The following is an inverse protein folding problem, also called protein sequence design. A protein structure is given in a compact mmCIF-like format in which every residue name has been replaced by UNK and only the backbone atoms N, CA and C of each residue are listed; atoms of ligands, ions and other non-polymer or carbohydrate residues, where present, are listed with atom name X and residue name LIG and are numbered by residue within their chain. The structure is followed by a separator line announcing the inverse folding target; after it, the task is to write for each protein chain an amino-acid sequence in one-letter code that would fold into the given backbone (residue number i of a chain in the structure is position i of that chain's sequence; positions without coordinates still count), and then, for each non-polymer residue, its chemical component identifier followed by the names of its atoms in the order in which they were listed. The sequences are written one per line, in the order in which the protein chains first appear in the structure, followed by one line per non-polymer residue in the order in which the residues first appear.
data_IF_839504440123
#
_entry.id   IF_839504440123
#
_cell.length_a   1.000
_cell.length_b   1.000
_cell.length_c   1.000
_cell.angle_alpha   90.00
_cell.angle_beta   90.00
_cell.angle_gamma   90.00
#
_symmetry.space_group_name_H-M   'P 1'
#
loop_
_entity.id
_entity.type
_entity.pdbx_description
1 polymer ?
#
# COMPACT_ATOMS: atom_id res chain seq x y z
N UNK A 1 -7.97 32.04 -33.67
CA UNK A 1 -8.75 30.96 -33.17
C UNK A 1 -9.39 31.51 -31.13
N UNK A 2 -10.15 31.35 -31.34
CA UNK A 2 -10.89 32.21 -30.01
C UNK A 2 -10.36 30.79 -29.04
N UNK A 3 -9.50 31.67 -27.72
CA UNK A 3 -9.40 30.71 -26.86
C UNK A 3 -10.72 30.41 -25.73
N UNK A 4 -11.04 28.88 -25.75
CA UNK A 4 -11.80 28.42 -25.28
C UNK A 4 -11.59 29.31 -23.25
N UNK A 5 -13.28 29.95 -23.43
CA UNK A 5 -13.21 30.12 -21.55
C UNK A 5 -13.19 29.05 -21.07
N UNK A 6 -12.43 29.34 -20.01
CA UNK A 6 -12.30 28.25 -18.70
C UNK A 6 -13.86 28.09 -18.36
N UNK A 7 -14.41 27.03 -18.30
CA UNK A 7 -15.77 27.31 -17.49
C UNK A 7 -15.95 27.12 -15.83
N UNK A 8 -16.00 27.55 -14.83
CA UNK A 8 -16.29 27.80 -13.76
C UNK A 8 -17.28 26.70 -13.49
N UNK A 9 -16.57 25.51 -12.90
CA UNK A 9 -17.37 24.50 -12.05
C UNK A 9 -17.84 24.99 -10.88
N UNK A 10 -18.84 25.25 -10.48
CA UNK A 10 -19.29 25.54 -8.96
C UNK A 10 -18.98 24.72 -8.14
N UNK A 11 -18.06 24.95 -6.79
CA UNK A 11 -17.47 24.74 -6.10
C UNK A 11 -18.84 23.57 -4.96
N UNK A 12 -18.71 22.63 -5.30
CA UNK A 12 -20.24 21.78 -4.21
C UNK A 12 -19.78 22.00 -2.82
N UNK A 13 -20.13 22.69 -2.28
CA UNK A 13 -20.43 22.65 -0.77
C UNK A 13 -21.03 21.44 -0.18
N UNK A 14 -19.79 20.74 0.03
CA UNK A 14 -20.16 19.39 0.93
C UNK A 14 -21.03 20.01 1.93
N UNK A 15 -22.12 19.35 2.23
CA UNK A 15 -22.63 19.98 3.74
C UNK A 15 -21.58 19.24 4.83
N UNK A 16 -21.52 20.09 5.76
CA UNK A 16 -20.95 19.72 7.08
C UNK A 16 -21.72 18.46 7.37
N UNK A 17 -21.47 17.13 7.40
CA UNK A 17 -21.91 16.37 8.03
C UNK A 17 -21.33 16.22 9.29
N UNK A 18 -22.07 16.73 10.51
CA UNK A 18 -21.85 16.77 12.04
C UNK A 18 -22.68 15.46 12.36
N UNK A 19 -21.34 14.47 12.94
CA UNK A 19 -22.02 13.70 14.18
C UNK A 19 -23.08 14.31 15.17
N UNK A 20 -24.14 13.92 15.39
CA UNK A 20 -24.78 14.55 16.89
C UNK A 20 -23.84 14.12 18.53
N UNK A 21 -23.94 14.98 19.01
CA UNK A 21 -23.15 14.60 20.86
C UNK A 21 -23.75 13.42 21.11
N UNK A 22 -24.76 13.24 20.88
CA UNK A 22 -25.54 11.37 21.22
C UNK A 22 -25.04 10.74 20.64
N UNK A 23 -24.48 10.62 19.30
CA UNK A 23 -24.02 9.28 18.11
C UNK A 23 -22.61 9.60 19.11
N UNK A 24 -21.81 10.41 19.13
CA UNK A 24 -20.90 10.58 19.18
C UNK A 24 -20.23 9.79 20.83
N UNK A 25 -21.54 10.18 21.67
CA UNK A 25 -20.97 9.46 23.11
C UNK A 25 -21.62 8.29 23.26
N UNK A 26 -22.30 7.75 22.64
CA UNK A 26 -22.61 6.21 22.25
C UNK A 26 -21.73 5.51 21.39
N UNK A 27 -20.82 6.34 20.70
CA UNK A 27 -19.86 5.48 20.14
C UNK A 27 -18.33 5.58 20.75
N UNK A 28 -18.03 6.70 21.99
CA UNK A 28 -16.88 6.70 22.75
C UNK A 28 -17.30 5.89 23.44
N UNK A 29 -18.63 5.82 24.61
CA UNK A 29 -18.77 4.63 25.42
C UNK A 29 -18.23 2.83 25.24
N UNK A 30 -18.78 2.94 24.03
CA UNK A 30 -18.92 1.65 23.23
C UNK A 30 -17.07 1.05 22.81
N UNK A 31 -16.50 1.76 22.44
CA UNK A 31 -14.97 1.91 22.08
C UNK A 31 -14.27 1.69 23.70
N UNK A 32 -14.78 2.58 24.71
CA UNK A 32 -14.02 2.27 25.74
C UNK A 32 -14.21 0.96 26.69
N UNK A 33 -15.73 0.15 26.78
CA UNK A 33 -16.01 -0.53 27.14
C UNK A 33 -15.20 -2.15 26.41
N UNK A 34 -15.24 -1.96 24.89
CA UNK A 34 -14.18 -3.04 24.24
C UNK A 34 -12.28 -3.15 24.65
N UNK A 35 -12.23 -4.49 24.67
CA UNK A 35 -11.05 -4.53 25.58
C UNK A 35 -10.01 -4.71 24.04
N UNK A 36 -10.65 -5.11 22.95
CA UNK A 36 -9.68 -5.55 21.74
C UNK A 36 -10.21 -4.85 20.43
N UNK A 37 -9.79 -3.82 20.03
CA UNK A 37 -9.74 -2.58 19.07
C UNK A 37 -8.83 -2.80 18.14
N UNK A 38 -9.07 -2.80 16.68
CA UNK A 38 -8.37 -3.08 15.45
C UNK A 38 -9.15 -1.38 14.74
N UNK A 39 -7.68 -0.98 14.50
CA UNK A 39 -8.18 0.00 13.55
C UNK A 39 -7.02 -0.36 11.85
N UNK A 40 -7.88 -0.51 11.22
CA UNK A 40 -7.45 -0.89 9.90
C UNK A 40 -7.39 0.58 8.79
N UNK A 41 -6.14 1.22 7.93
CA UNK A 41 -6.35 2.02 7.47
C UNK A 41 -6.09 1.73 6.41
N UNK A 42 -6.93 1.93 5.01
CA UNK A 42 -6.73 1.96 3.89
C UNK A 42 -5.30 2.88 3.31
N UNK A 43 -5.64 3.15 2.15
CA UNK A 43 -4.86 4.12 0.99
C UNK A 43 -5.39 5.96 1.98
N UNK A 44 -4.13 6.61 2.22
CA UNK A 44 -4.17 7.69 2.28
C UNK A 44 -3.28 8.73 2.07
N UNK A 45 -3.57 10.31 1.34
CA UNK A 45 -2.66 11.35 1.15
C UNK A 45 -1.40 10.90 2.00
N UNK A 46 -0.16 11.46 1.70
CA UNK A 46 0.59 11.86 3.14
C UNK A 46 -0.15 12.91 3.71
N UNK A 47 0.37 12.95 5.13
CA UNK A 47 0.37 13.93 6.05
C UNK A 47 -1.30 14.34 6.08
N UNK A 48 -2.70 13.15 6.10
CA UNK A 48 -3.68 13.74 5.43
C UNK A 48 -4.12 13.37 6.92
N UNK A 49 -3.45 12.48 8.26
CA UNK A 49 -3.96 12.30 9.44
C UNK A 49 -2.88 13.10 10.54
N UNK A 50 -3.92 13.85 11.66
CA UNK A 50 -2.83 14.31 12.49
C UNK A 50 -2.31 13.50 13.25
N UNK A 51 -0.76 14.35 13.42
CA UNK A 51 0.50 12.84 14.02
C UNK A 51 0.11 13.06 15.65
N UNK A 52 -0.60 13.87 16.29
CA UNK A 52 -0.85 13.69 17.75
C UNK A 52 -1.62 12.60 17.82
N UNK A 53 -3.37 12.83 17.25
CA UNK A 53 -4.21 12.32 17.18
C UNK A 53 -3.82 10.76 16.91
N UNK A 54 -3.21 10.48 16.26
CA UNK A 54 -2.99 9.44 15.54
C UNK A 54 -1.65 8.53 16.32
N UNK A 55 -0.89 9.14 17.07
CA UNK A 55 -0.19 9.06 18.39
C UNK A 55 -0.49 8.39 19.56
N UNK A 56 -2.17 9.27 20.02
CA UNK A 56 -3.18 8.67 20.69
C UNK A 56 -3.68 7.68 20.70
N UNK A 57 -4.22 6.87 19.05
CA UNK A 57 -4.77 5.85 18.70
C UNK A 57 -3.25 4.64 18.75
N UNK A 58 -1.99 5.09 18.65
CA UNK A 58 -1.04 3.90 18.55
C UNK A 58 -0.37 3.65 19.86
N UNK A 59 -0.55 4.54 20.58
CA UNK A 59 -0.07 4.51 22.25
C UNK A 59 -1.39 3.72 23.23
N UNK A 60 -2.70 3.85 22.52
CA UNK A 60 -3.52 2.73 23.50
C UNK A 60 -3.24 1.30 23.24
N UNK A 61 -3.26 0.80 24.33
CA UNK A 61 -2.84 -0.77 24.16
C UNK A 61 -3.64 -1.48 24.00
N UNK A 62 -4.86 -1.69 23.86
CA UNK A 62 -6.24 -2.08 23.14
C UNK A 62 -6.30 -2.05 22.08
N UNK A 63 -5.36 -0.98 21.28
CA UNK A 63 -5.74 -0.79 20.11
C UNK A 63 -4.84 -1.33 19.31
N UNK A 64 -4.90 -2.09 18.29
CA UNK A 64 -3.95 -2.50 17.01
C UNK A 64 -4.06 -1.92 15.86
N UNK A 65 -3.23 -0.99 15.51
CA UNK A 65 -3.27 -0.35 14.44
C UNK A 65 -2.46 -1.49 13.12
N UNK A 66 -3.43 -1.48 11.95
CA UNK A 66 -3.18 -2.23 10.87
C UNK A 66 -2.97 -1.14 9.67
N UNK A 67 -1.59 -1.04 9.02
CA UNK A 67 -1.61 0.12 7.46
C UNK A 67 -1.28 -0.91 6.89
N UNK A 68 -0.74 0.07 5.79
CA UNK A 68 -0.03 -0.46 4.64
C UNK A 68 0.72 0.46 3.79
N UNK A 69 1.62 0.31 2.75
CA UNK A 69 2.57 1.21 3.04
C UNK A 69 2.15 2.78 2.06
N UNK A 70 0.87 2.48 1.43
CA UNK A 70 0.09 3.25 0.75
C UNK A 70 -0.97 4.35 1.54
N UNK A 71 -0.78 3.80 3.20
CA UNK A 71 -1.38 4.89 4.24
C UNK A 71 -0.83 5.60 4.49
N UNK A 72 0.91 6.03 3.94
CA UNK A 72 2.03 7.05 4.43
C UNK A 72 1.77 7.51 6.24
N UNK A 73 1.80 6.29 6.85
CA UNK A 73 1.58 6.74 8.13
C UNK A 73 3.10 5.71 9.02
N UNK A 74 3.32 6.09 9.57
CA UNK A 74 4.64 5.77 10.71
C UNK A 74 4.18 6.16 12.26
N UNK A 75 4.64 4.91 12.70
CA UNK A 75 4.57 4.68 14.28
C UNK A 75 5.20 3.57 14.65
N UNK A 76 6.36 3.36 15.78
CA UNK A 76 6.56 2.14 16.44
C UNK A 76 5.62 1.35 16.84
N UNK A 77 4.34 1.24 16.91
CA UNK A 77 3.44 0.48 17.40
C UNK A 77 2.55 0.19 16.14
N UNK A 78 2.68 0.24 15.05
CA UNK A 78 1.57 0.07 13.80
C UNK A 78 2.54 -1.10 13.25
N UNK A 79 1.44 -1.78 12.61
CA UNK A 79 1.47 -3.26 12.14
C UNK A 79 1.66 -2.48 10.46
N UNK A 80 2.24 -2.13 9.89
CA UNK A 80 2.54 -1.98 8.56
C UNK A 80 3.17 -2.80 7.28
N UNK A 81 3.08 -4.03 7.85
CA UNK A 81 3.04 -5.15 7.12
C UNK A 81 2.12 -5.99 7.46
N UNK A 82 0.58 -6.37 6.94
CA UNK A 82 -0.62 -7.03 7.09
C UNK A 82 -0.20 -8.30 7.07
N UNK A 83 0.45 -8.76 6.18
CA UNK A 83 0.29 -10.21 5.36
C UNK A 83 1.66 -11.07 5.68
N UNK A 84 2.83 -10.26 6.54
CA UNK A 84 3.74 -10.73 7.58
C UNK A 84 3.45 -11.09 8.79
N UNK A 85 2.09 -10.54 9.18
CA UNK A 85 1.01 -10.90 10.31
C UNK A 85 0.11 -12.41 9.82
N UNK A 86 -0.63 -12.08 9.14
CA UNK A 86 -1.58 -12.60 8.55
C UNK A 86 -1.70 -14.06 7.77
N UNK A 87 -0.34 -14.02 7.07
CA UNK A 87 0.35 -15.51 6.42
C UNK A 87 0.51 -16.40 7.42
N UNK A 88 1.14 -16.19 8.53
CA UNK A 88 1.43 -17.46 9.30
C UNK A 88 0.42 -17.69 10.26
N UNK A 89 -0.68 -16.07 10.61
CA UNK A 89 -2.17 -17.05 11.55
C UNK A 89 -2.68 -18.06 10.41
N UNK A 90 -3.07 -17.44 8.80
CA UNK A 90 -4.02 -18.03 8.20
C UNK A 90 -3.85 -19.56 8.68
N UNK A 91 -2.52 -20.33 9.20
CA UNK A 91 -2.20 -21.44 9.23
C UNK A 91 -2.05 -22.38 10.14
N UNK A 92 -3.37 -21.47 11.23
CA UNK A 92 -3.20 -21.74 12.56
C UNK A 92 -4.51 -22.25 12.54
N UNK A 93 -4.77 -23.38 13.89
CA UNK A 93 -5.96 -23.85 13.75
C UNK A 93 -7.40 -22.15 13.94
N UNK A 94 -8.45 -22.84 14.20
CA UNK A 94 -9.37 -21.89 14.29
C UNK A 94 -9.43 -20.94 15.72
N UNK A 95 -9.47 -21.83 16.94
CA UNK A 95 -9.28 -21.35 18.32
C UNK A 95 -7.99 -20.60 18.40
N UNK A 96 -6.95 -20.82 17.76
CA UNK A 96 -5.63 -20.09 18.06
C UNK A 96 -5.56 -18.85 17.00
N UNK A 97 -7.03 -18.39 16.31
CA UNK A 97 -6.76 -17.52 15.81
C UNK A 97 -7.70 -16.15 16.57
N UNK A 98 -8.53 -16.74 17.49
CA UNK A 98 -9.46 -16.03 18.05
C UNK A 98 -8.99 -14.49 18.86
N UNK A 99 -7.36 -14.82 19.18
CA UNK A 99 -6.59 -13.79 20.07
C UNK A 99 -6.23 -13.08 19.14
N UNK A 100 -6.61 -12.29 17.82
CA UNK A 100 -6.39 -11.78 17.10
C UNK A 100 -8.20 -11.05 16.62
N UNK A 101 -9.05 -11.65 16.96
CA UNK A 101 -10.61 -10.92 16.49
C UNK A 101 -10.73 -9.90 17.41
N UNK A 102 -11.02 -8.56 16.57
CA UNK A 102 -11.35 -7.44 17.73
C UNK A 102 -12.64 -7.18 17.43
N UNK A 103 -13.17 -7.02 19.22
CA UNK A 103 -14.56 -6.72 19.79
C UNK A 103 -14.78 -5.56 18.23
N UNK A 104 -14.16 -4.30 18.18
CA UNK A 104 -14.33 -3.59 17.59
C UNK A 104 -13.32 -3.13 16.51
N UNK A 105 -13.80 -2.98 15.25
CA UNK A 105 -13.32 -2.91 13.97
C UNK A 105 -13.25 -1.18 13.37
N UNK A 106 -12.64 -0.33 13.74
CA UNK A 106 -12.73 0.74 13.00
C UNK A 106 -11.73 1.18 11.73
N UNK A 107 -12.09 1.47 10.50
CA UNK A 107 -11.98 1.09 9.24
C UNK A 107 -11.98 3.01 8.84
N UNK A 108 -10.76 3.20 7.83
CA UNK A 108 -11.08 4.82 7.29
C UNK A 108 -9.84 4.29 6.34
N UNK A 109 -9.39 5.43 5.06
CA UNK A 109 -8.98 5.48 3.93
C UNK A 109 -9.94 4.71 3.23
N UNK A 110 -8.28 4.34 2.22
CA UNK A 110 -8.87 3.56 0.45
C UNK A 110 -8.79 2.74 0.80
N UNK A 111 -9.01 1.62 -0.62
CA UNK A 111 -9.14 0.32 -0.57
C UNK A 111 -7.15 -0.44 -0.07
N UNK A 112 -7.81 -1.37 0.59
CA UNK A 112 -6.55 -2.24 1.53
C UNK A 112 -6.14 -3.09 0.39
N UNK A 113 -4.91 -3.35 0.25
CA UNK A 113 -4.44 -4.92 -0.55
C UNK A 113 -4.64 -6.01 -0.34
N UNK A 114 -4.47 -6.25 1.19
CA UNK A 114 -3.94 -7.40 1.60
C UNK A 114 -5.23 -8.43 1.69
N UNK A 115 -5.33 -9.12 0.53
CA UNK A 115 -6.72 -9.97 0.92
C UNK A 115 -6.76 -10.92 2.20
N UNK A 116 -5.31 -11.45 2.76
CA UNK A 116 -5.44 -12.29 4.34
C UNK A 116 -6.19 -11.54 4.98
N UNK A 117 -6.27 -9.97 5.27
CA UNK A 117 -7.18 -9.78 6.18
C UNK A 117 -8.56 -9.38 6.08
N UNK A 118 -8.78 -9.59 4.65
CA UNK A 118 -10.22 -9.42 4.05
C UNK A 118 -10.90 -10.69 4.55
N UNK A 119 -10.42 -12.20 4.21
CA UNK A 119 -10.67 -13.23 4.69
C UNK A 119 -10.52 -13.41 5.76
N UNK A 120 -9.64 -13.15 6.75
CA UNK A 120 -9.71 -13.29 8.33
C UNK A 120 -11.03 -12.20 9.14
N UNK A 121 -11.15 -10.89 8.54
CA UNK A 121 -12.00 -10.46 8.84
C UNK A 121 -13.49 -10.49 8.75
N UNK A 122 -14.06 -11.40 7.46
CA UNK A 122 -15.16 -12.15 6.77
C UNK A 122 -15.43 -13.24 7.89
N UNK A 123 -14.32 -13.96 8.53
CA UNK A 123 -14.47 -15.30 9.21
C UNK A 123 -14.46 -15.08 10.64
N UNK A 124 -14.04 -14.13 11.04
CA UNK A 124 -13.72 -13.81 12.59
C UNK A 124 -14.46 -12.36 12.61
N UNK A 125 -15.50 -11.64 12.12
CA UNK A 125 -16.35 -10.90 12.33
C UNK A 125 -15.77 -9.95 13.75
N UNK A 126 -15.91 -8.62 13.70
CA UNK A 126 -15.53 -7.82 15.20
C UNK A 126 -17.43 -7.88 15.22
N UNK A 127 -17.63 -7.30 16.73
CA UNK A 127 -19.36 -6.84 17.06
C UNK A 127 -19.48 -5.63 16.84
N UNK A 128 -18.60 -5.25 16.19
CA UNK A 128 -19.12 -3.87 15.49
C UNK A 128 -18.15 -3.35 14.50
N UNK A 129 -18.14 -2.85 13.14
CA UNK A 129 -17.56 -2.33 12.23
C UNK A 129 -18.17 -0.99 12.27
N UNK A 130 -17.03 0.40 11.84
CA UNK A 130 -17.14 1.19 12.02
C UNK A 130 -16.47 1.72 10.87
N UNK A 131 -17.06 2.52 9.53
CA UNK A 131 -16.43 3.40 8.53
C UNK A 131 -16.90 4.80 8.41
N UNK A 132 -15.11 5.38 8.33
CA UNK A 132 -15.30 6.73 8.75
C UNK A 132 -14.54 6.96 7.35
N UNK A 133 -15.50 8.17 6.82
CA UNK A 133 -15.15 8.06 4.95
C UNK A 133 -16.35 9.54 4.41
N UNK A 134 -16.06 10.65 4.45
CA UNK A 134 -17.09 11.54 3.83
C UNK A 134 -17.63 11.57 2.49
N UNK A 135 -17.56 10.52 1.79
CA UNK A 135 -18.35 9.81 0.64
C UNK A 135 -18.84 9.08 0.61
N UNK A 136 -18.44 7.93 1.15
CA UNK A 136 -18.88 6.43 1.12
C UNK A 136 -18.50 5.22 1.48
N UNK A 137 -19.12 4.37 1.97
CA UNK A 137 -18.93 2.84 2.71
C UNK A 137 -18.78 1.73 2.34
N UNK A 138 -17.97 1.04 1.89
CA UNK A 138 -18.30 -0.24 1.27
C UNK A 138 -18.24 -1.52 2.16
N UNK A 139 -19.35 -2.29 2.68
CA UNK A 139 -19.07 -3.63 3.79
C UNK A 139 -18.08 -4.10 2.67
N UNK A 140 -16.95 -4.08 3.34
CA UNK A 140 -15.71 -4.96 2.28
C UNK A 140 -15.65 -6.10 2.91
N UNK A 141 -16.34 -6.24 4.47
CA UNK A 141 -15.63 -7.15 5.41
C UNK A 141 -17.27 -7.87 5.98
N UNK A 142 -18.15 -7.25 5.50
CA UNK A 142 -19.36 -8.22 5.78
C UNK A 142 -20.10 -8.27 6.82
N UNK A 143 -19.62 -6.72 7.86
CA UNK A 143 -19.51 -6.47 8.79
C UNK A 143 -19.92 -5.17 9.03
N UNK A 144 -20.15 -4.38 8.54
CA UNK A 144 -20.46 -2.67 8.48
C UNK A 144 -21.92 -2.35 9.06
N UNK A 145 -21.47 -1.89 10.09
CA UNK A 145 -22.97 -1.39 11.05
C UNK A 145 -23.08 -0.42 11.00
N UNK A 146 -21.62 0.63 10.61
CA UNK A 146 -21.97 2.46 11.35
C UNK A 146 -21.07 2.94 9.99
N UNK A 147 -21.52 4.02 8.89
CA UNK A 147 -20.41 4.66 8.57
C UNK A 147 -20.85 6.62 8.91
N UNK A 148 -19.68 6.64 9.10
CA UNK A 148 -19.86 8.10 9.59
C UNK A 148 -19.07 9.40 8.31
N UNK A 149 -19.98 9.90 8.22
CA UNK A 149 -19.63 11.01 6.58
C UNK A 149 -19.04 11.53 7.37
N UNK A 150 -17.43 11.69 7.81
CA UNK A 150 -16.92 12.87 8.28
C UNK A 150 -15.27 12.73 7.78
N UNK A 151 -14.35 14.07 7.45
CA UNK A 151 -13.31 13.22 7.15
C UNK A 151 -12.07 12.80 8.61
N UNK A 152 -11.67 11.56 7.89
CA UNK A 152 -10.88 10.82 9.36
C UNK A 152 -10.26 11.73 10.45
N UNK A 153 -9.92 12.92 10.18
CA UNK A 153 -8.96 13.41 11.27
C UNK A 153 -10.17 14.12 11.79
N UNK A 154 -11.52 14.88 11.02
CA UNK A 154 -12.35 15.33 12.16
C UNK A 154 -13.11 14.84 13.09
N UNK A 155 -13.21 13.14 12.71
CA UNK A 155 -14.17 11.98 13.44
C UNK A 155 -12.98 11.76 14.53
N UNK A 156 -12.23 11.61 14.41
CA UNK A 156 -10.64 11.58 15.39
C UNK A 156 -10.28 12.25 16.38
N UNK A 157 -10.82 13.57 15.83
CA UNK A 157 -10.25 14.46 16.96
C UNK A 157 -11.67 14.97 17.88
N UNK A 158 -12.94 14.54 17.50
CA UNK A 158 -13.82 14.55 18.35
C UNK A 158 -13.94 13.73 18.99
N UNK A 159 -13.30 12.02 18.70
CA UNK A 159 -13.49 10.99 19.61
C UNK A 159 -12.62 10.64 20.89
N UNK A 160 -11.19 10.75 20.14
CA UNK A 160 -9.77 10.33 21.05
C UNK A 160 -9.73 11.68 22.13
N UNK A 161 -9.46 11.37 23.25
CA UNK A 161 -9.01 12.40 24.59
C UNK A 161 -7.86 11.79 24.96
N UNK A 162 -7.18 12.24 25.73
CA UNK A 162 -5.57 12.24 26.53
C UNK A 162 -6.34 12.01 27.83
N UNK A 163 -7.11 11.86 28.49
CA UNK A 163 -7.99 10.99 29.85
C UNK A 163 -8.17 9.79 29.45
N UNK A 164 -8.26 8.97 28.43
CA UNK A 164 -8.50 7.32 27.90
C UNK A 164 -6.99 7.21 27.97
N UNK A 165 -7.15 6.07 29.86
CA UNK A 165 -5.53 5.81 29.60
C UNK A 165 -6.15 3.39 29.89
N UNK A 166 -6.44 2.80 29.21
CA UNK A 166 -7.29 1.31 29.15
C UNK A 166 -5.77 0.57 29.38
N UNK A 167 -6.12 -0.56 30.33
CA UNK A 167 -5.23 -1.54 30.40
C UNK A 167 -5.70 -2.50 29.86
N UNK A 168 -4.32 -3.40 28.94
CA UNK A 168 -4.75 -4.39 27.85
C UNK A 168 -3.53 -4.54 27.35
N UNK A 169 -3.50 -6.17 27.23
CA UNK A 169 -2.14 -6.91 26.81
C UNK A 169 -2.55 -7.23 25.18
N UNK A 170 -3.37 -6.53 24.74
CA UNK A 170 -4.36 -6.77 23.08
C UNK A 170 -2.88 -6.46 22.18
N UNK A 171 -2.74 -5.25 22.12
CA UNK A 171 -1.38 -5.08 21.11
C UNK A 171 -0.78 -5.61 21.40
N UNK A 172 -0.15 -5.67 22.46
CA UNK A 172 1.64 -5.97 22.82
C UNK A 172 1.59 -7.99 22.65
N UNK A 173 0.45 -8.46 22.55
CA UNK A 173 0.46 -9.68 21.98
C UNK A 173 0.25 -9.76 20.58
N UNK A 174 -0.44 -8.95 19.91
CA UNK A 174 -0.36 -8.63 18.66
C UNK A 174 0.79 -8.65 17.72
N UNK A 175 2.20 -7.50 18.22
CA UNK A 175 2.97 -7.31 18.30
C UNK A 175 4.10 -8.32 18.44
N UNK A 176 4.17 -8.88 19.40
CA UNK A 176 4.89 -9.85 19.58
C UNK A 176 5.07 -11.17 18.49
N UNK A 177 3.63 -11.69 18.08
CA UNK A 177 3.49 -12.42 16.95
C UNK A 177 3.61 -11.62 15.60
N UNK A 178 3.81 -10.09 15.24
CA UNK A 178 4.25 -9.80 14.11
C UNK A 178 5.99 -9.91 14.60
N UNK A 179 6.55 -9.48 15.36
CA UNK A 179 7.82 -9.17 15.51
C UNK A 179 8.43 -10.70 14.86
N UNK A 180 8.31 -11.63 15.62
CA UNK A 180 8.56 -12.99 15.47
C UNK A 180 8.04 -13.35 14.30
N UNK A 181 7.31 -13.56 13.09
CA UNK A 181 6.51 -13.50 11.84
C UNK A 181 7.94 -12.93 10.84
N UNK A 182 7.99 -11.58 11.24
CA UNK A 182 9.03 -10.66 10.78
C UNK A 182 10.70 -11.07 11.11
N UNK A 183 10.74 -11.26 11.85
CA UNK A 183 12.24 -12.08 12.36
C UNK A 183 12.59 -13.48 11.43
N UNK A 184 11.67 -14.44 11.59
CA UNK A 184 11.70 -15.66 10.56
C UNK A 184 11.73 -15.67 9.38
N UNK A 185 10.49 -14.54 8.83
CA UNK A 185 10.45 -13.78 7.10
C UNK A 185 11.86 -13.65 6.86
N UNK A 186 12.22 -12.98 7.67
CA UNK A 186 13.72 -12.34 6.86
C UNK A 186 14.65 -13.20 7.40
N UNK A 187 14.87 -14.28 7.85
CA UNK A 187 16.01 -15.39 8.15
C UNK A 187 15.85 -16.00 7.19
N UNK A 188 14.37 -16.79 6.78
CA UNK A 188 14.65 -17.34 5.41
C UNK A 188 14.82 -16.65 4.33
N UNK A 189 14.40 -15.49 4.13
CA UNK A 189 14.66 -14.54 2.71
C UNK A 189 15.98 -14.49 2.64
N UNK A 190 16.69 -14.26 4.02
CA UNK A 190 18.63 -14.48 3.74
C UNK A 190 19.27 -16.00 2.64
N UNK A 191 18.36 -17.02 2.74
CA UNK A 191 18.14 -18.20 2.04
C UNK A 191 17.98 -18.67 1.00
N UNK A 192 17.23 -16.90 0.24
CA UNK A 192 16.91 -17.56 -1.13
C UNK A 192 17.48 -16.97 -2.26
N UNK A 193 17.13 -17.66 -3.43
CA UNK A 193 17.89 -17.38 -4.50
C UNK A 193 17.06 -16.18 -5.14
N UNK A 194 18.06 -15.64 -6.37
CA UNK A 194 17.56 -14.21 -7.18
C UNK A 194 16.32 -14.16 -7.18
N UNK A 195 15.47 -13.90 -7.35
CA UNK A 195 13.87 -13.44 -7.41
C UNK A 195 13.33 -12.25 -7.09
N UNK A 196 11.86 -12.44 -7.66
CA UNK A 196 11.25 -10.90 -7.06
C UNK A 196 11.16 -10.42 -5.88
N UNK A 197 10.71 -11.38 -5.26
CA UNK A 197 11.19 -11.06 -3.83
C UNK A 197 12.61 -10.55 -3.10
N UNK A 198 13.59 -10.90 -3.23
CA UNK A 198 14.52 -10.52 -3.27
C UNK A 198 15.59 -9.03 -3.48
N UNK A 199 15.14 -9.20 -5.60
CA UNK A 199 14.77 -7.76 -5.65
C UNK A 199 14.43 -6.73 -4.49
N UNK A 200 13.27 -7.07 -4.44
CA UNK A 200 12.47 -6.06 -3.66
C UNK A 200 13.01 -5.66 -2.05
N UNK A 201 13.41 -6.54 -1.32
CA UNK A 201 14.47 -6.37 -0.51
C UNK A 201 15.74 -5.58 -0.64
N UNK A 202 16.05 -6.05 -1.97
CA UNK A 202 17.56 -5.16 -2.14
C UNK A 202 17.20 -3.98 -2.49
N UNK A 203 16.32 -3.56 -3.05
CA UNK A 203 15.30 -1.90 -3.34
C UNK A 203 15.08 -1.45 -2.55
N UNK A 204 14.08 -1.98 -1.39
CA UNK A 204 13.82 -1.45 -0.32
C UNK A 204 14.83 -0.49 0.75
N UNK A 205 16.15 -1.50 0.87
CA UNK A 205 17.60 -1.12 1.49
C UNK A 205 17.99 0.01 0.97
N UNK A 206 18.16 0.37 -0.49
CA UNK A 206 18.98 1.11 -1.26
C UNK A 206 18.07 2.47 -1.96
N UNK A 207 16.82 1.96 -1.42
CA UNK A 207 16.24 3.83 -1.92
C UNK A 207 16.34 5.07 -1.39
N UNK A 208 16.54 6.20 -1.65
CA UNK A 208 17.02 7.45 -1.39
C UNK A 208 16.09 8.19 0.10
N UNK A 209 16.27 8.82 0.49
CA UNK A 209 15.69 8.83 2.29
C UNK A 209 14.49 9.57 1.52
N UNK A 210 14.44 10.90 1.06
CA UNK A 210 13.08 11.36 0.51
C UNK A 210 12.98 10.89 -1.03
N UNK A 211 11.58 10.42 -1.09
CA UNK A 211 11.36 9.85 -2.69
C UNK A 211 10.27 10.26 -2.76
N UNK A 212 9.40 10.10 -3.76
CA UNK A 212 8.09 10.20 -4.12
C UNK A 212 8.07 8.49 -5.04
N UNK A 213 7.65 7.72 -3.90
CA UNK A 213 7.79 6.06 -4.77
C UNK A 213 5.99 5.67 -5.48
N UNK A 214 5.85 5.47 -6.52
CA UNK A 214 4.59 5.06 -7.18
C UNK A 214 4.99 3.80 -7.54
N UNK A 215 3.79 2.62 -7.61
CA UNK A 215 3.96 1.48 -7.18
C UNK A 215 2.98 0.84 -8.27
N UNK A 216 3.05 -0.53 -9.40
CA UNK A 216 2.21 -1.03 -10.13
C UNK A 216 1.65 -1.71 -9.05
N UNK A 217 0.43 -2.08 -9.68
CA UNK A 217 -0.36 -3.03 -9.10
C UNK A 217 0.13 -4.46 -9.27
N UNK A 218 -0.55 -5.49 -8.91
CA UNK A 218 -0.71 -7.46 -9.15
C UNK A 218 1.20 -7.20 -8.39
N UNK A 219 1.86 -8.37 -8.15
CA UNK A 219 3.17 -8.44 -7.24
C UNK A 219 3.78 -7.32 -7.07
N UNK A 220 4.10 -5.71 -7.90
CA UNK A 220 4.65 -5.06 -7.25
C UNK A 220 4.29 -4.63 -5.83
N UNK A 221 3.13 -4.03 -5.76
CA UNK A 221 2.07 -3.93 -4.66
C UNK A 221 2.43 -4.43 -3.66
N UNK A 222 2.35 -5.43 -3.48
CA UNK A 222 2.63 -6.86 -2.39
C UNK A 222 3.66 -7.19 -1.96
N UNK A 223 4.77 -7.32 -2.84
CA UNK A 223 6.44 -7.07 -2.40
C UNK A 223 6.65 -5.72 -1.59
N UNK A 224 5.93 -4.91 -1.97
CA UNK A 224 6.65 -3.90 -1.51
C UNK A 224 6.01 -3.49 -0.08
N UNK A 225 5.30 -4.41 0.31
CA UNK A 225 4.42 -4.15 1.77
C UNK A 225 5.32 -4.87 2.74
N UNK A 226 5.80 -5.88 1.90
CA UNK A 226 6.33 -6.53 2.75
C UNK A 226 7.52 -6.14 3.48
N UNK A 227 8.16 -4.71 3.48
CA UNK A 227 9.72 -4.44 3.52
C UNK A 227 9.43 -2.95 4.16
N UNK A 228 10.82 -2.83 4.98
CA UNK A 228 10.52 -1.37 5.50
C UNK A 228 11.27 -0.55 4.26
N UNK A 229 10.45 1.17 4.20
CA UNK A 229 11.12 1.79 3.67
C UNK A 229 12.03 3.40 4.13
N UNK A 230 12.07 3.88 3.69
CA UNK A 230 12.76 4.82 4.55
C UNK A 230 11.17 6.21 4.65
N UNK A 231 11.36 7.00 5.95
CA UNK A 231 10.49 7.22 6.47
C UNK A 231 9.99 8.78 5.63
N UNK A 232 10.77 8.77 4.92
CA UNK A 232 10.02 10.17 4.29
C UNK A 232 9.79 9.98 2.88
N UNK A 233 9.38 8.68 2.42
CA UNK A 233 8.94 8.28 1.26
C UNK A 233 7.60 8.54 1.26
N UNK A 234 7.25 9.31 0.34
CA UNK A 234 5.44 8.98 0.06
C UNK A 234 5.38 7.63 -0.92
N UNK A 235 4.30 7.06 -0.63
CA UNK A 235 3.75 5.61 -1.39
C UNK A 235 2.49 6.26 -2.04
N UNK A 236 2.48 6.07 -3.42
CA UNK A 236 0.85 5.73 -3.70
C UNK A 236 0.95 4.82 -4.74
N UNK A 237 -0.20 4.77 -5.33
CA UNK A 237 -0.66 3.32 -6.02
C UNK A 237 -2.02 3.02 -6.56
N UNK A 238 -2.31 2.80 -8.05
CA UNK A 238 -3.55 3.16 -8.53
C UNK A 238 -4.55 2.00 -8.39
N UNK A 239 -5.07 2.47 -6.98
CA UNK A 239 -6.00 1.33 -6.05
C UNK A 239 -7.39 1.51 -6.36
N UNK A 240 -8.19 2.14 -7.08
CA UNK A 240 -9.58 2.00 -7.76
C UNK A 240 -10.07 1.01 -7.99
N UNK A 241 -9.90 0.30 -9.33
CA UNK A 241 -10.09 -1.02 -10.09
C UNK A 241 -8.74 -1.66 -9.56
N UNK A 242 -7.48 -1.48 -9.45
CA UNK A 242 -6.51 -1.84 -9.08
C UNK A 242 -5.73 -2.56 -10.53
N UNK A 243 -6.17 -2.08 -11.84
CA UNK A 243 -5.70 -2.34 -13.33
C UNK A 243 -4.25 -2.51 -13.57
N UNK A 244 -3.40 -3.02 -14.12
CA UNK A 244 -2.66 -3.01 -14.97
C UNK A 244 -2.16 -1.78 -15.60
N UNK A 245 -2.66 -1.30 -16.14
CA UNK A 245 -2.50 0.01 -17.01
C UNK A 245 -2.76 0.79 -16.52
N UNK A 246 -2.55 2.26 -16.75
CA UNK A 246 -2.07 3.83 -16.02
C UNK A 246 -0.95 4.18 -15.26
N UNK A 247 -0.53 2.63 -14.62
CA UNK A 247 0.63 3.16 -13.60
C UNK A 247 1.73 3.81 -14.06
N UNK A 248 2.67 3.80 -15.10
CA UNK A 248 3.44 4.58 -15.87
C UNK A 248 3.12 6.09 -16.37
N UNK A 249 1.88 6.33 -16.86
CA UNK A 249 1.50 7.32 -17.25
C UNK A 249 1.06 8.71 -16.10
N UNK A 250 0.48 7.58 -14.73
CA UNK A 250 0.27 8.56 -13.57
C UNK A 250 1.54 8.52 -12.95
N UNK A 251 2.61 7.96 -13.06
CA UNK A 251 3.69 8.15 -12.53
C UNK A 251 4.23 9.50 -13.39
N UNK A 252 4.12 9.40 -14.07
CA UNK A 252 4.78 10.06 -15.09
C UNK A 252 4.18 11.53 -14.86
N UNK A 253 3.07 11.57 -14.79
CA UNK A 253 1.98 12.93 -14.65
C UNK A 253 2.42 13.15 -13.11
N UNK A 254 2.62 12.40 -12.19
CA UNK A 254 3.06 12.88 -10.17
C UNK A 254 4.79 13.35 -10.62
N UNK A 255 5.34 12.66 -11.45
CA UNK A 255 6.97 13.51 -11.19
C UNK A 255 7.01 14.77 -11.98
N UNK A 256 5.93 15.25 -12.81
CA UNK A 256 6.24 16.88 -13.10
C UNK A 256 5.99 17.64 -12.41
N UNK A 257 5.29 17.45 -11.54
CA UNK A 257 4.54 18.60 -10.09
C UNK A 257 5.32 18.03 -9.10
N UNK A 258 5.81 16.98 -8.84
CA UNK A 258 6.59 16.70 -7.27
C UNK A 258 7.75 17.50 -7.25
N UNK A 259 8.41 17.84 -6.16
CA UNK A 259 9.53 18.38 -5.98
C UNK A 259 10.43 17.30 -5.12
N UNK A 260 9.80 16.42 -5.40
CA UNK A 260 11.45 15.14 -4.78
C UNK A 260 11.02 13.98 -5.99
N UNK A 261 12.70 13.57 -6.10
CA UNK A 261 12.10 12.31 -7.13
C UNK A 261 11.44 11.64 -7.18
N UNK A 262 11.19 10.79 -8.29
CA UNK A 262 9.93 9.97 -8.71
C UNK A 262 10.66 8.66 -9.18
N UNK A 263 10.61 7.50 -8.30
CA UNK A 263 10.24 6.32 -8.50
C UNK A 263 9.03 5.47 -8.90
N UNK A 264 9.39 5.05 -10.00
CA UNK A 264 8.08 3.57 -10.66
C UNK A 264 8.78 2.42 -10.52
N UNK A 265 8.05 1.70 -9.66
CA UNK A 265 8.33 0.28 -9.61
C UNK A 265 7.44 -0.37 -10.21
N UNK A 266 7.62 -1.04 -11.13
CA UNK A 266 6.61 -1.67 -12.02
C UNK A 266 6.89 -2.79 -12.90
N UNK A 267 5.95 -3.70 -12.67
CA UNK A 267 6.15 -5.12 -13.67
C UNK A 267 6.10 -4.93 -15.15
N UNK A 268 6.72 -6.26 -16.07
CA UNK A 268 6.83 -5.78 -17.35
C UNK A 268 5.30 -6.04 -18.24
N UNK A 269 4.32 -7.02 -17.78
CA UNK A 269 2.90 -6.33 -18.25
C UNK A 269 2.47 -5.35 -18.42
N UNK A 270 2.49 -4.86 -16.69
CA UNK A 270 1.80 -3.20 -16.49
C UNK A 270 2.51 -2.35 -17.08
N UNK A 271 3.93 -2.05 -17.65
CA UNK A 271 4.93 -1.28 -18.03
C UNK A 271 4.29 -1.48 -20.02
N UNK A 272 4.62 -2.57 -20.21
CA UNK A 272 4.19 -2.44 -21.63
C UNK A 272 2.97 -2.56 -22.26
N UNK A 273 1.77 -2.17 -20.92
CA UNK A 273 0.47 -1.91 -21.58
C UNK A 273 0.40 -0.11 -21.22
N UNK A 274 1.21 0.39 -20.45
CA UNK A 274 1.20 1.89 -20.48
C UNK A 274 2.59 2.49 -21.00
N UNK A 275 3.06 1.93 -22.15
CA UNK A 275 3.53 2.89 -23.11
C UNK A 275 3.55 4.00 -23.30
N UNK A 276 2.20 4.72 -23.30
CA UNK A 276 1.63 5.99 -23.76
C UNK A 276 1.92 6.48 -23.21
N UNK A 277 2.56 6.58 -21.86
CA UNK A 277 2.62 7.28 -20.82
C UNK A 277 4.05 8.32 -20.73
N UNK A 278 4.85 7.95 -21.62
CA UNK A 278 6.51 8.19 -22.29
C UNK A 278 6.92 8.32 -23.76
N UNK A 279 6.03 8.76 -24.20
CA UNK A 279 5.91 9.65 -25.77
C UNK A 279 5.60 11.50 -25.59
N UNK A 280 6.19 11.75 -24.32
CA UNK A 280 6.08 13.20 -24.28
C UNK A 280 7.29 13.72 -23.73
N UNK A 281 7.63 14.87 -24.13
CA UNK A 281 8.90 15.74 -23.68
C UNK A 281 9.22 16.48 -22.21
N UNK A 282 7.82 15.93 -21.26
CA UNK A 282 7.63 16.63 -19.72
C UNK A 282 8.57 15.59 -19.00
N UNK A 283 9.27 14.25 -19.31
CA UNK A 283 9.56 13.61 -18.20
C UNK A 283 10.78 13.86 -17.43
N UNK A 284 11.03 14.61 -16.25
CA UNK A 284 12.00 15.33 -15.87
C UNK A 284 13.29 14.04 -15.39
N UNK A 285 14.36 14.85 -15.60
CA UNK A 285 15.75 13.93 -15.67
C UNK A 285 16.09 12.98 -14.38
N UNK A 286 15.61 12.88 -12.82
CA UNK A 286 15.36 12.42 -11.70
C UNK A 286 14.00 11.27 -11.86
N UNK A 287 13.60 11.10 -13.03
CA UNK A 287 12.51 10.30 -12.99
C UNK A 287 12.90 8.79 -13.38
N UNK A 288 12.66 7.76 -12.46
CA UNK A 288 13.16 6.85 -12.72
C UNK A 288 12.03 5.53 -12.59
N UNK A 289 12.27 4.57 -13.54
CA UNK A 289 11.47 3.36 -13.54
C UNK A 289 12.52 1.75 -13.59
N UNK A 290 12.27 1.64 -11.91
CA UNK A 290 12.68 0.40 -12.22
C UNK A 290 11.43 -0.97 -12.70
N UNK A 291 11.80 -1.30 -13.36
CA UNK A 291 11.17 -2.57 -14.30
C UNK A 291 11.83 -3.95 -13.63
N UNK A 292 10.79 -4.78 -12.93
CA UNK A 292 10.50 -6.29 -12.71
C UNK A 292 10.41 -6.55 -14.20
N UNK A 293 10.82 -7.19 -14.81
CA UNK A 293 10.56 -8.07 -16.05
C UNK A 293 10.83 -9.66 -15.47
N UNK A 294 9.49 -10.41 -15.39
CA UNK A 294 9.97 -11.78 -15.23
C UNK A 294 9.22 -12.59 -15.89
N UNK A 295 9.25 -12.34 -17.11
CA UNK A 295 8.76 -12.42 -18.41
C UNK A 295 6.56 -13.22 -18.21
N UNK A 296 6.28 -12.79 -17.60
CA UNK A 296 4.87 -12.30 -17.65
C UNK A 296 3.89 -12.08 -16.36
N UNK A 297 2.40 -12.69 -16.63
CA UNK A 297 2.10 -12.01 -14.97
C UNK A 297 1.73 -13.09 -13.81
N UNK A 298 3.62 -12.94 -13.16
CA UNK A 298 3.72 -13.64 -12.32
C UNK A 298 2.74 -13.88 -11.24
N UNK A 299 1.76 -13.10 -10.79
CA UNK A 299 0.90 -13.31 -9.52
C UNK A 299 0.00 -14.63 -9.65
N UNK A 300 -0.30 -15.05 -11.31
CA UNK A 300 -0.96 -16.00 -11.46
C UNK A 300 -0.48 -16.89 -10.42
N UNK A 301 0.57 -17.38 -10.62
CA UNK A 301 1.54 -18.57 -10.28
C UNK A 301 1.13 -18.67 -8.72
N UNK A 302 0.73 -17.36 -7.96
CA UNK A 302 0.57 -17.83 -6.80
C UNK A 302 -1.01 -17.84 -6.19
N UNK A 303 -1.68 -17.58 -7.32
CA UNK A 303 -3.52 -17.42 -7.29
C UNK A 303 -4.04 -18.61 -7.08
N UNK A 304 -4.65 -18.90 -6.25
CA UNK A 304 -5.44 -20.45 -6.50
C UNK A 304 -6.14 -20.31 -7.53
N UNK A 305 -6.22 -21.52 -8.18
CA UNK A 305 -6.97 -22.28 -9.73
C UNK A 305 -5.91 -23.13 -10.67
N UNK A 306 -6.81 -23.35 -11.20
CA UNK A 306 -6.05 -24.33 -12.55
C UNK A 306 -5.45 -24.04 -13.10
N UNK A 307 -3.83 -24.61 -13.36
CA UNK A 307 -3.10 -23.94 -13.69
C UNK A 307 -2.46 -24.64 -14.68
N UNK A 308 -2.72 -25.99 -14.72
CA UNK A 308 -2.09 -26.82 -16.22
C UNK A 308 -3.03 -26.62 -17.25
N UNK A 309 -3.33 -25.83 -17.73
CA UNK A 309 -3.92 -25.43 -19.20
C UNK A 309 -3.28 -24.73 -20.17
N UNK A 310 -3.25 -25.11 -21.50
CA UNK A 310 -2.84 -23.86 -22.48
C UNK A 310 -3.96 -22.44 -22.52
N UNK A 311 -4.76 -22.15 -22.17
CA UNK A 311 -5.16 -21.08 -21.42
C UNK A 311 -4.80 -20.20 -20.44
N UNK A 312 -4.10 -21.16 -19.32
CA UNK A 312 -3.10 -20.45 -18.51
C UNK A 312 -2.17 -19.46 -19.09
N UNK A 313 -0.98 -20.30 -19.68
CA UNK A 313 0.12 -20.05 -19.96
C UNK A 313 -0.08 -18.75 -21.13
N UNK A 314 -1.30 -18.90 -22.05
CA UNK A 314 -1.56 -17.86 -23.05
C UNK A 314 -2.35 -16.81 -22.48
N UNK A 315 -3.40 -16.80 -21.48
CA UNK A 315 -4.32 -15.23 -21.42
C UNK A 315 -4.12 -15.23 -20.05
N UNK A 316 -3.78 -15.77 -19.09
CA UNK A 316 -3.49 -15.26 -17.59
C UNK A 316 -1.46 -15.09 -17.45
N UNK A 317 -1.33 -16.19 -17.61
CA UNK A 317 0.34 -16.14 -17.47
C UNK A 317 1.09 -14.38 -18.62
N UNK A 318 0.13 -14.68 -19.60
CA UNK A 318 0.59 -13.89 -20.73
C UNK A 318 2.53 -13.91 -21.19
N UNK A 319 3.07 -15.26 -21.20
CA UNK A 319 4.23 -15.30 -21.30
C UNK A 319 4.95 -14.84 -22.42
N UNK A 320 6.08 -14.26 -22.19
CA UNK A 320 6.67 -13.58 -23.31
C UNK A 320 8.16 -13.05 -22.94
N UNK A 321 8.88 -12.94 -23.96
CA UNK A 321 10.44 -12.47 -24.38
C UNK A 321 10.66 -11.00 -24.63
N UNK A 322 9.88 -10.35 -24.32
CA UNK A 322 10.36 -8.61 -24.67
C UNK A 322 10.86 -8.34 -23.11
N UNK A 323 11.49 -7.32 -23.46
CA UNK A 323 12.10 -5.92 -22.73
C UNK A 323 12.20 -4.60 -23.49
N UNK A 324 12.61 -4.18 -22.73
CA UNK A 324 12.43 -2.24 -22.70
C UNK A 324 13.27 -1.52 -23.04
N UNK A 325 14.44 -2.57 -23.91
CA UNK A 325 15.84 -1.57 -24.23
C UNK A 325 15.43 -0.53 -25.26
N UNK A 326 14.79 -1.35 -26.54
CA UNK A 326 14.24 -0.77 -27.87
C UNK A 326 13.76 0.71 -27.22
N UNK A 327 12.56 0.76 -26.40
CA UNK A 327 11.77 1.39 -25.64
C UNK A 327 12.14 2.99 -25.29
N UNK A 328 13.15 1.81 -23.90
CA UNK A 328 13.86 3.38 -23.50
C UNK A 328 14.96 4.02 -24.47
N UNK A 329 15.13 3.45 -25.57
CA UNK A 329 15.75 4.37 -26.55
C UNK A 329 15.36 4.96 -27.10
N UNK A 330 13.97 4.75 -28.08
CA UNK A 330 13.04 5.29 -28.61
C UNK A 330 12.30 6.54 -27.52
N UNK A 331 12.17 6.62 -26.21
CA UNK A 331 11.57 7.48 -25.52
C UNK A 331 12.77 8.35 -24.81
N UNK A 332 14.07 8.54 -25.06
CA UNK A 332 15.68 8.98 -24.66
C UNK A 332 15.61 8.78 -23.22
N UNK A 333 15.43 7.70 -22.34
CA UNK A 333 16.00 7.17 -21.17
C UNK A 333 17.28 6.48 -21.47
N UNK A 334 18.20 6.75 -20.45
CA UNK A 334 19.18 5.53 -20.39
C UNK A 334 18.84 4.62 -19.87
N UNK A 335 19.36 3.55 -20.14
CA UNK A 335 18.67 2.29 -19.95
C UNK A 335 20.06 1.09 -19.31
N UNK A 336 19.44 0.25 -18.29
CA UNK A 336 20.46 -0.71 -17.86
C UNK A 336 19.56 -2.20 -17.41
N UNK A 337 19.99 -3.27 -17.79
CA UNK A 337 19.48 -4.31 -17.44
C UNK A 337 20.33 -5.33 -16.62
N UNK A 338 20.19 -6.24 -15.64
CA UNK A 338 20.32 -6.95 -14.67
C UNK A 338 19.97 -8.15 -14.40
N UNK A 339 20.13 -9.82 -14.51
CA UNK A 339 19.42 -11.17 -14.07
C UNK A 339 20.45 -11.58 -13.13
N UNK A 340 21.05 -10.71 -12.13
CA UNK A 340 21.59 -11.26 -11.08
C UNK A 340 21.30 -10.15 -9.64
N UNK A 341 22.09 -10.66 -8.77
CA UNK A 341 21.85 -9.53 -7.49
C UNK A 341 23.38 -9.33 -7.52
N UNK A 342 24.56 -9.57 -7.99
CA UNK A 342 25.88 -8.89 -7.86
C UNK A 342 25.20 -7.52 -8.76
N UNK A 343 25.00 -7.65 -10.08
CA UNK A 343 24.22 -6.89 -11.19
C UNK A 343 23.29 -5.48 -10.44
N UNK A 344 22.87 -6.55 -9.77
CA UNK A 344 21.36 -5.06 -9.25
C UNK A 344 22.61 -4.40 -8.30
N UNK A 345 23.31 -4.95 -7.18
CA UNK A 345 24.00 -4.25 -6.50
C UNK A 345 24.91 -3.36 -7.01
N UNK A 346 25.07 -3.56 -8.15
CA UNK A 346 26.04 -2.46 -8.80
C UNK A 346 25.30 -1.20 -9.52
N UNK A 347 24.11 -1.91 -10.28
CA UNK A 347 23.54 -1.18 -10.72
C UNK A 347 22.88 0.16 -9.97
N UNK A 348 22.22 -0.13 -8.75
CA UNK A 348 21.44 0.60 -8.00
C UNK A 348 22.34 1.68 -7.78
N UNK A 349 23.59 1.96 -7.06
CA UNK A 349 24.02 2.42 -6.89
C UNK A 349 23.99 3.78 -8.04
N UNK A 350 24.19 3.35 -9.04
CA UNK A 350 24.51 4.44 -9.93
C UNK A 350 23.25 4.86 -10.90
N UNK A 351 22.05 4.06 -10.55
CA UNK A 351 20.46 4.62 -11.26
C UNK A 351 20.02 5.40 -10.10
N UNK A 352 20.12 5.40 -9.20
CA UNK A 352 19.85 7.02 -7.94
C UNK A 352 20.76 8.48 -8.23
N UNK A 353 21.70 8.25 -8.93
CA UNK A 353 22.91 9.12 -9.28
C UNK A 353 22.18 9.97 -9.95
N UNK A 354 22.65 11.40 -9.92
CA UNK A 354 21.90 12.49 -11.11
C UNK A 354 22.55 12.09 -12.21
N UNK A 355 21.42 12.67 -13.64
CA UNK A 355 21.26 12.51 -15.15
C UNK A 355 21.02 13.32 -15.66
N UNK A 356 21.61 13.70 -17.19
CA UNK A 356 20.84 14.58 -18.02
C UNK A 356 19.40 13.81 -18.43
N UNK A 357 19.10 12.53 -18.39
CA UNK A 357 18.13 11.84 -18.61
C UNK A 357 17.44 11.26 -17.76
N UNK A 358 16.36 10.54 -18.02
CA UNK A 358 15.30 9.81 -17.06
C UNK A 358 15.73 8.14 -17.45
N UNK A 359 16.20 7.39 -15.81
CA UNK A 359 16.40 6.19 -16.46
C UNK A 359 15.67 4.73 -16.30
N UNK A 360 15.70 3.60 -16.68
CA UNK A 360 15.03 2.78 -16.66
C UNK A 360 16.20 1.64 -16.27
N UNK A 361 16.05 0.80 -14.87
CA UNK A 361 16.43 -0.36 -14.74
C UNK A 361 15.93 -1.53 -14.73
N UNK A 362 15.94 -2.68 -15.56
CA UNK A 362 15.58 -3.61 -16.24
C UNK A 362 15.89 -4.85 -15.26
N UNK A 363 15.50 -5.49 -15.03
CA UNK A 363 15.67 -7.12 -13.83
C UNK A 363 15.02 -7.84 -14.11
#
# INVERSE_FOLDING_TARGET
TEMAVPISVPSLKMPKNVVSEKDLDQFKNKWRKAKKKMVLVGVLSPDSIDKKIFNLICDDPSVVVLTEKTSNLNHSMIINSIDTLMAPIEALEKEKKIFLQPDILLTFGGMVVSKKIKYFLRNHQPEAHWHVDSKKAYDTYYCLNKHYLLQPNDFLKAFYSEEYSPVSSYRDEVLKYYNKFGARGQQWLKTQAFSDLKVFEKIAFKLPNTLQLQLANSSTIRYAQLFDLPKETSVFCNRGTSGIDGSTATAVGAAQISKTPTLLITGDLSFFYDLNGLWNNYIPNDFRILLINNSGGGIFRILPGEKDTHKYDTYFETIHQRNAKSIAKAFGFEYKSTRSMFGLNLKLNSFFKASSRPKILEI
#
